data_IF_459791568722
#
_entry.id   IF_459791568722
#
_cell.length_a   1.000
_cell.length_b   1.000
_cell.length_c   1.000
_cell.angle_alpha   90.00
_cell.angle_beta   90.00
_cell.angle_gamma   90.00
#
_symmetry.space_group_name_H-M   'P 1'
#
loop_
_entity.id
_entity.type
_entity.pdbx_description
1 polymer ?
#
# COMPACT_ATOMS: atom_id res chain seq x y z
N UNK A 1 -40.98 -47.63 -30.12
CA UNK A 1 -40.23 -47.25 -28.37
C UNK A 1 -39.19 -47.50 -28.40
N UNK A 2 -38.20 -46.35 -28.65
CA UNK A 2 -38.15 -44.69 -28.47
C UNK A 2 -37.71 -44.68 -27.07
N UNK A 3 -36.53 -44.10 -27.14
CA UNK A 3 -35.81 -42.87 -26.24
C UNK A 3 -35.65 -43.23 -24.45
N UNK A 4 -34.41 -43.38 -24.56
CA UNK A 4 -33.64 -42.21 -24.42
C UNK A 4 -32.12 -42.34 -23.54
N UNK A 5 -31.09 -41.68 -23.94
CA UNK A 5 -30.21 -41.82 -23.25
C UNK A 5 -29.58 -41.42 -21.85
N UNK A 6 -28.50 -41.89 -21.25
CA UNK A 6 -28.07 -41.47 -19.98
C UNK A 6 -27.30 -40.34 -19.81
N UNK A 7 -27.64 -39.13 -19.73
CA UNK A 7 -26.65 -37.87 -19.79
C UNK A 7 -26.44 -37.86 -18.28
N UNK A 8 -24.67 -38.02 -17.79
CA UNK A 8 -24.37 -37.96 -16.47
C UNK A 8 -24.33 -36.55 -16.42
N UNK A 9 -24.56 -36.07 -15.25
CA UNK A 9 -24.85 -34.55 -14.94
C UNK A 9 -24.10 -34.35 -13.34
N UNK A 10 -22.57 -34.19 -13.17
CA UNK A 10 -22.29 -34.28 -12.62
C UNK A 10 -22.22 -32.88 -11.93
N UNK A 11 -23.13 -32.95 -10.84
CA UNK A 11 -23.42 -32.04 -9.81
C UNK A 11 -22.01 -31.34 -9.02
N UNK A 12 -21.41 -30.08 -9.52
CA UNK A 12 -20.46 -29.57 -8.77
C UNK A 12 -20.86 -29.07 -7.60
N UNK A 13 -20.21 -29.73 -6.29
CA UNK A 13 -20.92 -29.47 -5.06
C UNK A 13 -19.90 -27.96 -4.75
N UNK A 14 -21.02 -27.11 -4.13
CA UNK A 14 -19.93 -25.68 -4.00
C UNK A 14 -18.83 -25.80 -3.02
N UNK A 15 -18.10 -26.02 -3.25
CA UNK A 15 -16.69 -25.31 -2.11
C UNK A 15 -16.97 -24.25 -1.10
N UNK A 16 -16.72 -24.94 -0.53
CA UNK A 16 -17.35 -24.11 1.24
C UNK A 16 -15.99 -22.88 1.21
N UNK A 17 -16.58 -21.83 1.34
CA UNK A 17 -15.43 -20.71 1.13
C UNK A 17 -14.29 -21.22 2.58
N UNK A 18 -13.05 -20.74 2.29
CA UNK A 18 -12.06 -21.45 3.60
C UNK A 18 -12.79 -20.34 4.70
N UNK A 19 -12.66 -20.62 5.40
CA UNK A 19 -12.92 -20.39 7.16
C UNK A 19 -12.49 -18.62 6.93
N UNK A 20 -12.72 -17.75 7.47
CA UNK A 20 -11.77 -16.59 7.78
C UNK A 20 -10.32 -16.86 8.66
N UNK A 21 -9.56 -16.43 8.14
CA UNK A 21 -8.57 -16.26 8.52
C UNK A 21 -8.23 -15.57 9.64
N UNK A 22 -7.37 -16.48 10.58
CA UNK A 22 -7.38 -16.13 11.89
C UNK A 22 -6.85 -14.16 11.68
N UNK A 23 -7.71 -13.37 13.22
CA UNK A 23 -7.35 -12.13 13.12
C UNK A 23 -5.57 -11.79 12.58
N UNK A 24 -5.39 -10.81 11.61
CA UNK A 24 -3.91 -11.01 11.20
C UNK A 24 -3.47 -9.99 12.50
N UNK A 25 -2.58 -10.44 13.74
CA UNK A 25 -2.42 -9.52 14.40
C UNK A 25 -2.44 -8.15 14.73
N UNK A 26 -2.99 -7.49 15.15
CA UNK A 26 -2.93 -5.94 14.74
C UNK A 26 -1.70 -5.63 15.73
N UNK A 27 -0.64 -5.01 14.67
CA UNK A 27 0.20 -4.58 14.99
C UNK A 27 0.40 -2.94 14.70
N UNK A 28 0.43 -1.91 15.56
CA UNK A 28 0.58 -0.77 15.37
C UNK A 28 -0.90 -0.14 15.78
N UNK A 29 -0.82 1.48 14.93
CA UNK A 29 -2.19 1.86 15.05
C UNK A 29 -2.95 1.38 14.07
N UNK A 30 -4.55 1.27 14.31
CA UNK A 30 -5.12 1.53 13.54
C UNK A 30 -5.97 2.50 12.83
N UNK A 31 -5.26 2.82 11.96
CA UNK A 31 -5.38 4.26 11.14
C UNK A 31 -7.04 4.26 10.53
N UNK A 32 -7.61 3.51 10.79
CA UNK A 32 -9.48 2.90 9.88
C UNK A 32 -10.26 2.85 11.61
N UNK A 33 -10.35 3.67 12.24
CA UNK A 33 -10.98 3.57 13.25
C UNK A 33 -11.38 5.20 13.12
N UNK A 34 -12.79 5.02 13.50
CA UNK A 34 -13.43 6.65 13.43
C UNK A 34 -13.32 7.78 14.46
N UNK A 35 -12.70 7.55 15.83
CA UNK A 35 -11.34 8.80 15.81
C UNK A 35 -10.26 8.98 15.41
N UNK A 36 -9.82 8.71 14.32
CA UNK A 36 -8.68 8.44 13.59
C UNK A 36 -8.95 9.62 12.39
N UNK A 37 -9.80 8.72 11.77
CA UNK A 37 -10.61 9.13 10.63
C UNK A 37 -11.13 10.88 10.61
N UNK A 38 -11.60 11.03 11.75
CA UNK A 38 -12.43 12.31 12.24
C UNK A 38 -11.69 13.22 12.11
N UNK A 39 -9.58 13.07 12.16
CA UNK A 39 -8.87 13.67 12.33
C UNK A 39 -7.89 13.94 11.17
N UNK A 40 -8.39 13.07 10.50
CA UNK A 40 -8.17 12.71 8.80
C UNK A 40 -7.33 14.40 8.36
N UNK A 41 -6.58 14.67 7.45
CA UNK A 41 -6.30 15.76 6.88
C UNK A 41 -6.98 15.31 5.20
N UNK A 42 -6.79 16.72 4.55
CA UNK A 42 -7.26 16.52 3.03
C UNK A 42 -6.42 15.88 2.65
N UNK A 43 -5.40 15.77 2.22
CA UNK A 43 -4.12 14.64 2.22
C UNK A 43 -4.45 13.06 2.28
N UNK A 44 -5.06 12.82 3.24
CA UNK A 44 -5.67 11.42 3.15
C UNK A 44 -7.09 11.03 2.91
N UNK A 45 -7.94 11.92 3.27
CA UNK A 45 -9.06 12.10 2.43
C UNK A 45 -9.06 11.66 1.10
N UNK A 46 -8.17 12.55 0.49
CA UNK A 46 -8.09 12.64 -1.42
C UNK A 46 -7.48 11.42 -1.56
N UNK A 47 -6.83 10.74 -0.77
CA UNK A 47 -5.84 9.26 -1.15
C UNK A 47 -6.88 8.13 -0.79
N UNK A 48 -7.98 8.57 0.00
CA UNK A 48 -8.99 7.44 0.49
C UNK A 48 -9.71 7.45 -0.83
N UNK A 49 -10.34 8.60 -1.09
CA UNK A 49 -11.37 8.49 -2.17
C UNK A 49 -10.68 8.12 -3.57
N UNK A 50 -9.73 8.52 -3.58
CA UNK A 50 -8.69 8.25 -4.96
C UNK A 50 -8.21 6.50 -4.89
N UNK A 51 -8.13 6.02 -3.85
CA UNK A 51 -7.71 4.72 -3.52
C UNK A 51 -7.71 3.78 -5.05
N UNK A 52 -8.90 3.47 -5.44
CA UNK A 52 -9.11 2.95 -6.83
C UNK A 52 -8.42 3.39 -8.08
N UNK A 53 -8.44 4.42 -8.17
CA UNK A 53 -7.71 5.10 -9.83
C UNK A 53 -6.28 5.38 -9.02
N UNK A 54 -5.72 5.81 -7.71
CA UNK A 54 -4.16 6.03 -7.73
C UNK A 54 -3.86 5.19 -6.21
N UNK A 55 -4.26 3.98 -6.45
CA UNK A 55 -3.43 3.00 -5.69
C UNK A 55 -2.01 3.69 -4.88
N UNK A 56 -0.76 4.14 -5.44
CA UNK A 56 0.01 5.11 -5.14
C UNK A 56 0.01 5.90 -4.45
N UNK A 57 -1.14 6.84 -4.44
CA UNK A 57 -1.39 7.94 -3.52
C UNK A 57 -1.90 7.11 -2.48
N UNK A 58 -2.61 5.97 -2.23
CA UNK A 58 -3.52 5.50 -1.30
C UNK A 58 -2.22 5.04 -0.32
N UNK A 59 -1.26 4.07 -0.83
CA UNK A 59 -0.17 3.24 -0.12
C UNK A 59 0.64 3.89 0.71
N UNK A 60 1.23 5.35 -0.61
CA UNK A 60 2.07 6.16 -0.42
C UNK A 60 1.64 6.62 1.15
N UNK A 61 0.18 6.87 1.64
CA UNK A 61 0.14 7.29 3.11
C UNK A 61 -0.67 6.41 4.03
N UNK A 62 -1.29 5.06 3.43
CA UNK A 62 -1.92 4.09 3.99
C UNK A 62 -1.48 2.69 3.82
N UNK A 63 -1.54 2.07 5.13
CA UNK A 63 -1.63 0.82 4.84
C UNK A 63 -2.84 -0.02 4.27
N UNK A 64 -2.67 -1.09 4.24
CA UNK A 64 -3.84 -1.80 3.27
C UNK A 64 -4.79 -1.93 4.98
N UNK A 65 -6.40 -1.87 4.55
CA UNK A 65 -7.40 -2.17 5.39
C UNK A 65 -7.19 -3.12 5.83
N UNK A 66 -7.36 -2.79 8.06
CA UNK A 66 -6.90 -4.26 8.54
C UNK A 66 -5.46 -4.41 9.24
N UNK A 67 -4.70 -3.62 8.17
CA UNK A 67 -3.56 -3.91 8.92
C UNK A 67 -3.07 -2.54 10.04
N UNK A 68 -2.08 -2.38 10.74
CA UNK A 68 -1.91 -1.65 11.71
C UNK A 68 -0.66 -0.78 10.83
N UNK A 69 -0.82 0.34 11.01
CA UNK A 69 0.69 1.21 10.92
C UNK A 69 1.82 0.96 11.94
N UNK A 70 2.61 0.63 11.83
CA UNK A 70 3.52 1.11 12.29
C UNK A 70 4.52 2.61 12.48
N UNK A 71 4.56 3.23 13.63
CA UNK A 71 4.90 4.63 13.45
C UNK A 71 6.88 4.37 14.02
N UNK A 72 7.65 5.43 13.91
CA UNK A 72 8.71 5.36 14.68
C UNK A 72 9.79 4.57 14.18
N UNK A 73 11.04 4.03 14.93
CA UNK A 73 12.28 3.71 14.26
C UNK A 73 12.02 2.18 12.90
N UNK A 74 12.97 2.30 12.34
CA UNK A 74 13.35 0.66 11.75
C UNK A 74 13.70 -0.62 11.99
N UNK A 75 12.95 -1.51 12.95
CA UNK A 75 13.87 -2.84 13.19
C UNK A 75 15.12 -3.23 12.57
N UNK A 76 15.99 -4.20 12.28
CA UNK A 76 17.26 -5.15 11.65
C UNK A 76 16.04 -5.89 10.68
N UNK A 77 14.74 -6.49 10.84
CA UNK A 77 13.89 -7.52 10.43
C UNK A 77 13.40 -6.36 9.31
N UNK A 78 13.15 -4.64 9.52
CA UNK A 78 12.29 -4.13 8.43
C UNK A 78 13.41 -3.56 7.38
N UNK A 79 14.47 -3.37 8.39
CA UNK A 79 15.81 -3.16 7.38
C UNK A 79 15.80 -4.11 6.01
N UNK A 80 16.02 -5.97 6.88
CA UNK A 80 16.03 -6.66 5.46
C UNK A 80 15.35 -6.80 4.50
N UNK A 81 13.90 -6.43 5.23
CA UNK A 81 12.92 -6.55 4.34
C UNK A 81 12.73 -5.64 3.57
N UNK A 82 13.45 -4.53 3.77
CA UNK A 82 13.18 -3.03 2.98
C UNK A 82 14.83 -3.38 2.05
N UNK A 83 15.39 -3.79 2.02
CA UNK A 83 16.43 -4.28 1.42
C UNK A 83 16.23 -5.09 0.01
N UNK A 84 15.67 -6.45 1.04
CA UNK A 84 15.23 -7.52 -0.14
C UNK A 84 14.04 -6.78 -1.08
N UNK A 85 13.51 -6.09 -0.51
CA UNK A 85 11.88 -5.35 -1.51
C UNK A 85 13.08 -3.97 -2.28
N UNK A 86 13.96 -3.29 -2.59
CA UNK A 86 14.67 -2.83 -2.74
C UNK A 86 15.50 -3.42 -3.96
N UNK A 87 15.85 -4.64 -3.51
CA UNK A 87 16.79 -5.37 -4.88
C UNK A 87 15.75 -6.22 -5.60
N UNK A 88 14.64 -6.64 -5.39
CA UNK A 88 13.15 -7.10 -6.40
C UNK A 88 13.03 -5.66 -7.15
N UNK A 89 13.18 -4.44 -6.60
CA UNK A 89 12.35 -3.62 -7.49
C UNK A 89 13.48 -2.95 -8.71
N UNK A 90 14.69 -2.90 -8.14
CA UNK A 90 15.41 -2.72 -8.96
C UNK A 90 16.28 -3.61 -10.38
N UNK A 91 15.79 -5.46 -9.80
CA UNK A 91 15.66 -6.19 -10.74
C UNK A 91 14.82 -6.47 -11.87
N UNK A 92 13.55 -5.63 -11.07
CA UNK A 92 12.77 -5.13 -12.02
C UNK A 92 12.30 -4.52 -12.84
N UNK A 93 14.21 -3.55 -13.02
CA UNK A 93 14.63 -2.47 -14.05
C UNK A 93 13.50 -1.43 -13.71
N UNK A 94 12.36 -1.31 -12.14
CA UNK A 94 11.65 0.15 -11.85
C UNK A 94 12.72 0.75 -11.22
N UNK A 95 12.82 2.21 -11.36
CA UNK A 95 13.55 3.36 -10.51
C UNK A 95 13.07 3.62 -9.64
N UNK A 96 13.89 4.03 -8.46
CA UNK A 96 13.53 4.10 -7.20
C UNK A 96 13.07 6.04 -7.36
N UNK A 97 12.41 6.14 -6.15
CA UNK A 97 12.49 7.57 -6.36
C UNK A 97 10.67 8.36 -7.26
N UNK A 98 10.24 7.08 -7.80
CA UNK A 98 8.80 7.64 -8.37
C UNK A 98 7.45 7.04 -7.73
N UNK A 99 7.76 5.66 -7.33
CA UNK A 99 6.13 5.24 -6.71
C UNK A 99 6.92 4.70 -5.34
N UNK A 100 6.63 5.55 -4.07
CA UNK A 100 7.04 4.93 -3.30
C UNK A 100 5.73 4.27 -2.42
N UNK A 101 4.77 4.54 -3.00
CA UNK A 101 3.65 3.53 -2.19
C UNK A 101 3.38 2.52 -2.87
N UNK A 102 3.19 2.51 -4.17
CA UNK A 102 3.20 0.84 -4.61
C UNK A 102 5.02 -0.08 -4.16
N UNK A 103 5.82 0.78 -4.19
CA UNK A 103 7.05 0.08 -3.42
C UNK A 103 7.01 -0.45 -1.83
N UNK A 104 5.82 0.23 -0.62
CA UNK A 104 5.61 -0.03 0.55
C UNK A 104 4.54 -1.11 0.76
N UNK A 105 4.11 -1.49 -0.58
CA UNK A 105 2.71 -2.84 -0.59
C UNK A 105 3.95 -4.20 -0.21
N UNK A 106 5.25 -4.02 -0.68
CA UNK A 106 6.03 -4.93 -0.16
C UNK A 106 6.42 -5.18 1.70
N UNK A 107 6.60 -4.23 1.72
CA UNK A 107 6.95 -4.06 3.78
C UNK A 107 5.79 -3.69 4.66
N UNK A 108 5.21 -5.01 5.03
CA UNK A 108 4.39 -4.65 6.39
C UNK A 108 3.69 -3.55 7.26
N UNK A 109 3.34 -3.06 7.44
CA UNK A 109 2.91 -2.15 8.32
C UNK A 109 3.43 -0.89 8.17
N UNK A 110 4.40 -0.55 6.77
CA UNK A 110 5.08 0.80 6.53
C UNK A 110 4.32 1.18 5.12
N UNK A 111 4.32 2.81 4.89
CA UNK A 111 3.58 3.53 4.08
C UNK A 111 4.61 4.31 3.06
N UNK A 112 4.25 4.40 2.00
CA UNK A 112 5.61 5.06 0.87
C UNK A 112 6.15 6.43 1.10
N UNK A 113 5.55 7.16 2.38
CA UNK A 113 6.58 8.31 3.03
C UNK A 113 7.41 7.70 3.86
N UNK A 114 7.44 6.97 4.24
CA UNK A 114 8.06 6.02 5.39
C UNK A 114 8.70 5.24 4.87
N UNK A 115 9.02 4.86 3.82
CA UNK A 115 10.12 4.03 3.11
C UNK A 115 10.59 5.28 1.87
N UNK A 116 9.97 6.27 1.65
CA UNK A 116 10.78 7.07 0.80
C UNK A 116 11.70 7.66 2.30
N UNK A 117 11.83 8.41 3.22
CA UNK A 117 12.02 8.96 4.04
C UNK A 117 13.31 7.85 4.69
N UNK A 118 13.16 6.54 4.77
CA UNK A 118 14.20 5.63 5.21
C UNK A 118 14.94 5.29 4.28
N UNK A 119 14.86 5.60 2.68
CA UNK A 119 15.38 5.52 1.46
C UNK A 119 16.89 6.82 1.96
N UNK A 120 16.33 7.99 1.93
CA UNK A 120 16.95 9.21 1.90
C UNK A 120 17.61 8.74 3.21
N UNK A 121 17.82 8.30 4.32
CA UNK A 121 18.27 8.41 5.29
C UNK A 121 19.62 7.17 5.28
N UNK A 122 19.38 5.75 3.92
CA UNK A 122 20.14 4.98 3.71
C UNK A 122 21.05 5.96 2.86
N UNK A 123 21.02 6.58 2.03
CA UNK A 123 21.54 7.45 1.10
C UNK A 123 22.83 8.56 1.94
N UNK A 124 21.61 8.96 2.82
CA UNK A 124 22.73 10.44 3.74
C UNK A 124 23.61 9.16 4.33
N UNK A 125 23.72 7.98 5.10
CA UNK A 125 24.59 7.47 5.71
C UNK A 125 25.44 6.39 4.71
N UNK A 126 25.47 6.53 3.73
CA UNK A 126 26.10 5.99 2.63
C UNK A 126 26.05 4.63 2.28
N UNK A 127 24.65 3.90 2.86
CA UNK A 127 24.34 2.69 3.17
C UNK A 127 23.96 2.14 1.91
N UNK A 128 23.69 3.15 0.68
CA UNK A 128 23.03 3.15 -0.32
C UNK A 128 23.85 4.34 -1.15
N UNK A 129 23.70 4.03 -2.35
CA UNK A 129 23.91 4.80 -4.01
C UNK A 129 23.35 4.92 -4.40
N UNK A 130 23.00 5.79 -5.07
CA UNK A 130 21.85 6.49 -6.01
C UNK A 130 22.37 7.54 -6.56
N UNK A 131 22.77 7.48 -8.01
CA UNK A 131 23.56 8.57 -8.80
C UNK A 131 22.29 9.51 -8.97
N UNK A 132 21.28 9.61 -9.04
CA UNK A 132 20.32 10.26 -8.93
C UNK A 132 20.55 11.53 -7.94
N UNK A 133 21.08 11.24 -6.69
CA UNK A 133 21.37 12.07 -5.26
C UNK A 133 22.55 12.11 -5.60
N UNK A 134 23.04 13.33 -4.74
CA UNK A 134 24.17 14.22 -4.51
C UNK A 134 24.00 14.74 -2.94
N UNK A 135 25.06 14.51 -1.83
CA UNK A 135 25.28 15.79 -0.73
C UNK A 135 25.37 17.02 -1.26
N UNK A 136 24.75 18.12 -1.24
CA UNK A 136 25.04 19.20 -1.51
C UNK A 136 25.00 19.86 0.01
N UNK A 137 26.32 20.16 0.26
CA UNK A 137 26.02 21.35 1.49
C UNK A 137 25.43 20.52 2.69
N UNK A 138 25.87 19.18 3.09
CA UNK A 138 25.35 18.74 4.28
C UNK A 138 23.84 17.34 4.04
N UNK A 139 23.20 18.10 2.91
CA UNK A 139 21.92 17.61 2.61
C UNK A 139 21.86 17.07 1.43
N UNK A 140 20.85 15.85 1.55
CA UNK A 140 20.71 15.13 0.55
C UNK A 140 20.03 15.34 -0.73
N UNK A 141 20.09 16.08 -1.79
CA UNK A 141 19.54 16.32 -2.78
C UNK A 141 19.25 15.61 -4.21
N UNK A 142 17.98 15.83 -4.88
CA UNK A 142 17.69 15.26 -5.99
C UNK A 142 18.33 16.04 -6.73
N UNK A 143 19.72 15.75 -7.60
CA UNK A 143 20.34 16.22 -8.34
C UNK A 143 19.72 16.33 -9.70
N UNK A 144 19.54 14.97 -10.22
CA UNK A 144 19.60 14.49 -11.67
C UNK A 144 17.99 13.89 -11.46
N UNK A 145 16.88 14.94 -11.82
CA UNK A 145 15.60 14.45 -11.88
C UNK A 145 15.77 13.52 -13.11
N UNK A 146 15.74 13.52 -14.68
CA UNK A 146 15.92 12.49 -15.34
C UNK A 146 16.21 11.23 -15.04
N UNK A 147 17.36 11.28 -14.32
CA UNK A 147 17.27 9.71 -13.09
C UNK A 147 16.53 9.18 -12.42
N UNK A 148 16.06 9.99 -12.08
CA UNK A 148 14.99 9.58 -10.57
C UNK A 148 13.57 9.44 -11.46
N UNK A 149 13.43 10.20 -12.44
CA UNK A 149 11.90 10.67 -12.83
C UNK A 149 11.70 9.69 -14.55
N UNK A 150 10.98 8.65 -14.85
CA UNK A 150 11.03 7.93 -16.00
C UNK A 150 11.02 6.53 -15.71
N UNK A 151 10.78 5.58 -15.55
CA UNK A 151 10.70 4.35 -15.66
C UNK A 151 9.41 3.40 -16.04
N UNK A 152 9.35 1.81 -16.34
CA UNK A 152 8.21 1.31 -15.83
C UNK A 152 7.51 1.84 -14.70
N UNK A 153 6.49 1.68 -14.87
CA UNK A 153 5.67 1.71 -12.96
C UNK A 153 5.01 0.44 -13.38
N UNK A 154 5.61 -0.13 -11.59
CA UNK A 154 4.54 -1.73 -11.42
C UNK A 154 3.47 -1.49 -11.41
N UNK A 155 2.24 -2.28 -11.62
CA UNK A 155 0.84 -2.04 -11.95
C UNK A 155 0.51 -1.62 -10.60
N UNK A 156 0.03 -1.10 -11.20
CA UNK A 156 -1.38 0.32 -10.48
C UNK A 156 -2.36 0.00 -10.29
N UNK A 157 -3.21 -1.36 -9.52
CA UNK A 157 -4.23 -2.16 -9.16
C UNK A 157 -3.73 -2.24 -7.50
N UNK A 158 -4.88 -2.10 -7.24
CA UNK A 158 -5.40 -2.77 -5.61
C UNK A 158 -5.14 -3.92 -5.42
N UNK A 159 -4.76 -4.90 -4.43
CA UNK A 159 -4.29 -5.68 -4.50
C UNK A 159 -5.75 -7.53 -4.02
N UNK A 160 -5.72 -8.70 -3.98
CA UNK A 160 -7.02 -9.20 -3.79
C UNK A 160 -7.62 -9.41 -2.51
N UNK A 161 -6.60 -8.66 -1.48
CA UNK A 161 -6.89 -8.07 -0.07
C UNK A 161 -7.96 -7.05 -0.12
N UNK A 162 -7.97 -6.27 -1.22
CA UNK A 162 -9.27 -5.47 -1.50
C UNK A 162 -11.23 -6.42 -1.71
N UNK A 163 -10.79 -7.37 -1.80
CA UNK A 163 -11.71 -8.23 -1.83
C UNK A 163 -12.29 -9.04 -0.64
N UNK A 164 -11.72 -9.02 0.50
CA UNK A 164 -12.06 -9.58 1.38
C UNK A 164 -13.10 -8.68 2.29
N UNK A 165 -13.86 -9.50 2.77
CA UNK A 165 -15.26 -8.90 3.30
C UNK A 165 -15.04 -7.97 4.87
N UNK A 166 -14.22 -8.17 5.04
CA UNK A 166 -13.81 -7.72 6.38
C UNK A 166 -12.91 -6.34 6.15
N UNK A 167 -11.93 -5.91 4.72
CA UNK A 167 -11.67 -5.05 4.01
C UNK A 167 -12.78 -3.87 3.25
N UNK A 168 -14.08 -5.08 2.94
CA UNK A 168 -15.09 -4.17 2.62
C UNK A 168 -15.98 -3.32 3.52
N UNK A 169 -15.71 -4.38 4.61
CA UNK A 169 -16.30 -3.47 6.20
C UNK A 169 -15.74 -2.15 6.51
N UNK A 170 -14.39 -2.18 6.79
CA UNK A 170 -13.83 -1.08 6.75
C UNK A 170 -13.95 0.01 5.84
N UNK A 171 -14.15 -0.47 4.57
CA UNK A 171 -14.08 0.73 3.48
C UNK A 171 -15.69 1.48 3.66
N UNK A 172 -16.76 0.76 4.15
CA UNK A 172 -18.32 1.08 4.38
C UNK A 172 -18.14 2.16 5.48
N UNK A 173 -17.47 1.69 6.55
CA UNK A 173 -17.14 2.30 7.82
C UNK A 173 -16.42 3.88 7.83
N UNK A 174 -15.38 3.85 6.46
CA UNK A 174 -14.97 4.55 6.72
C UNK A 174 -15.52 5.45 5.65
N UNK A 175 -16.03 5.29 4.78
CA UNK A 175 -17.02 5.99 3.71
C UNK A 175 -18.59 7.15 4.51
N UNK A 176 -18.77 5.96 5.49
CA UNK A 176 -19.67 6.87 6.47
C UNK A 176 -19.17 7.80 6.98
N UNK A 177 -18.48 7.64 7.55
CA UNK A 177 -17.23 8.83 8.57
C UNK A 177 -16.77 9.98 8.06
N UNK A 178 -16.74 9.52 6.49
CA UNK A 178 -15.94 10.66 5.63
C UNK A 178 -17.10 11.91 5.51
N UNK A 179 -18.18 11.00 5.10
CA UNK A 179 -19.55 11.40 4.97
C UNK A 179 -20.09 12.23 6.43
N UNK A 180 -19.95 12.02 7.63
CA UNK A 180 -20.38 12.41 9.03
C UNK A 180 -19.15 13.88 9.76
N UNK A 181 -18.22 13.79 9.01
CA UNK A 181 -17.52 14.80 9.50
C UNK A 181 -16.46 15.35 8.75
N UNK A 182 -16.42 14.91 7.41
CA UNK A 182 -15.79 15.90 6.30
C UNK A 182 -16.34 16.44 5.32
N UNK A 183 -17.87 16.64 5.66
CA UNK A 183 -18.32 17.33 4.56
C UNK A 183 -18.48 18.59 3.54
N UNK A 184 -17.44 18.04 2.78
CA UNK A 184 -17.33 19.07 1.60
C UNK A 184 -18.47 20.37 1.87
N UNK A 185 -18.52 21.13 2.63
CA UNK A 185 -19.23 22.66 2.14
C UNK A 185 -18.43 22.87 1.22
N UNK A 186 -19.78 22.92 0.26
CA UNK A 186 -19.66 23.19 -1.24
C UNK A 186 -18.57 24.58 -1.41
N UNK A 187 -17.88 23.82 -2.23
CA UNK A 187 -16.32 25.24 -3.34
C UNK A 187 -17.83 26.14 -4.28
#
# INVERSE_FOLDING_TARGET
>A
MSLEPATADAAIQPVSAPPPGPPRRQVGENVFTEAVVKTWQDSRIKAWEGRYLNPEGFYYRFVTPGEGQQNGGWSSKEHDLFMKRYDEWIGNNWKMGAAWGLFSCGIPHRVGYQCMNYYRKLLENRKLKDEAYEVVNGKLKLVNKEKASGGATPVTELGPEWKDEYVKEIEANVEEWLKQYHQRTGR
#
